data_IF_698950838131
#
_entry.id   IF_698950838131
#
_cell.length_a   1.000
_cell.length_b   1.000
_cell.length_c   1.000
_cell.angle_alpha   90.00
_cell.angle_beta   90.00
_cell.angle_gamma   90.00
#
_symmetry.space_group_name_H-M   'P 1'
#
loop_
_entity.id
_entity.type
_entity.pdbx_description
1 polymer ?
2 non-polymer ?
3 non-polymer ?
4 water ?
#
# COMPACT_ATOMS: atom_id res chain seq x y z
N UNK A 7 -8.05 4.35 -26.72
CA UNK A 7 -6.92 5.23 -27.18
C UNK A 7 -5.66 4.39 -27.44
N UNK A 8 -5.42 3.40 -26.59
CA UNK A 8 -4.25 2.55 -26.73
C UNK A 8 -4.59 1.07 -26.91
N UNK A 9 -3.55 0.25 -27.07
CA UNK A 9 -3.67 -1.20 -27.27
C UNK A 9 -4.62 -1.92 -26.31
N UNK A 10 -4.27 -1.88 -25.02
CA UNK A 10 -5.05 -2.52 -23.99
C UNK A 10 -6.12 -1.60 -23.46
N UNK A 11 -7.02 -2.14 -22.65
CA UNK A 11 -8.12 -1.39 -22.09
C UNK A 11 -7.72 -0.53 -20.91
N UNK A 12 -6.84 0.42 -21.18
CA UNK A 12 -6.34 1.29 -20.16
C UNK A 12 -6.46 2.73 -20.60
N UNK A 13 -6.25 3.64 -19.66
CA UNK A 13 -6.29 5.07 -19.91
C UNK A 13 -4.84 5.52 -19.85
N UNK A 14 -4.38 6.18 -20.89
CA UNK A 14 -3.01 6.65 -20.90
C UNK A 14 -2.89 7.81 -19.93
N UNK A 15 -1.67 8.17 -19.56
CA UNK A 15 -1.45 9.27 -18.65
C UNK A 15 -2.01 10.55 -19.27
N UNK A 16 -1.94 10.64 -20.60
CA UNK A 16 -2.47 11.80 -21.34
C UNK A 16 -3.98 11.85 -21.12
N UNK A 17 -4.63 10.72 -21.39
CA UNK A 17 -6.07 10.62 -21.24
C UNK A 17 -6.54 11.06 -19.85
N UNK A 18 -5.89 10.55 -18.80
CA UNK A 18 -6.33 10.89 -17.47
C UNK A 18 -6.04 12.37 -17.19
N UNK A 19 -4.94 12.88 -17.73
CA UNK A 19 -4.60 14.29 -17.53
C UNK A 19 -5.61 15.21 -18.24
N UNK A 20 -6.26 14.71 -19.30
CA UNK A 20 -7.23 15.49 -20.06
C UNK A 20 -8.65 15.41 -19.49
N UNK A 21 -8.82 14.67 -18.41
CA UNK A 21 -10.13 14.53 -17.80
C UNK A 21 -10.93 13.45 -18.48
N UNK A 22 -10.27 12.64 -19.30
CA UNK A 22 -10.92 11.55 -20.02
C UNK A 22 -11.30 10.35 -19.17
N UNK A 23 -10.57 10.12 -18.08
CA UNK A 23 -10.86 9.01 -17.18
C UNK A 23 -11.81 9.50 -16.08
N UNK A 24 -13.06 9.77 -16.46
CA UNK A 24 -14.01 10.24 -15.50
C UNK A 24 -15.45 9.95 -15.88
N UNK A 25 -16.34 10.23 -14.93
CA UNK A 25 -17.77 10.04 -15.07
C UNK A 25 -18.22 11.21 -15.93
N UNK A 26 -18.93 10.97 -17.02
CA UNK A 26 -19.32 12.10 -17.88
C UNK A 26 -20.13 13.21 -17.24
N UNK A 27 -20.95 12.91 -16.25
CA UNK A 27 -21.75 13.98 -15.72
C UNK A 27 -20.98 15.19 -15.18
N UNK A 28 -19.68 15.01 -14.94
CA UNK A 28 -18.82 16.09 -14.44
C UNK A 28 -18.56 17.13 -15.52
N UNK A 29 -18.02 16.73 -16.67
CA UNK A 29 -17.79 17.70 -17.70
C UNK A 29 -19.13 18.26 -18.19
N UNK A 30 -20.13 17.40 -18.28
CA UNK A 30 -21.46 17.81 -18.74
C UNK A 30 -22.09 18.86 -17.84
N UNK A 31 -21.82 18.76 -16.55
CA UNK A 31 -22.36 19.71 -15.59
C UNK A 31 -21.53 21.00 -15.64
N UNK A 32 -20.23 20.85 -15.83
CA UNK A 32 -19.38 22.03 -15.90
C UNK A 32 -19.78 22.81 -17.14
N UNK A 33 -20.07 22.06 -18.20
CA UNK A 33 -20.49 22.64 -19.46
C UNK A 33 -21.81 23.41 -19.28
N UNK A 34 -22.74 22.81 -18.54
CA UNK A 34 -24.04 23.42 -18.28
C UNK A 34 -23.89 24.74 -17.51
N UNK A 35 -22.96 24.73 -16.55
CA UNK A 35 -22.66 25.90 -15.72
C UNK A 35 -22.20 27.08 -16.57
N UNK A 36 -21.42 26.79 -17.61
CA UNK A 36 -20.94 27.83 -18.49
C UNK A 36 -20.35 29.07 -17.85
N UNK A 37 -20.87 30.24 -18.20
CA UNK A 37 -20.34 31.49 -17.69
C UNK A 37 -20.24 31.62 -16.18
N UNK A 38 -21.15 31.00 -15.44
CA UNK A 38 -21.09 31.08 -13.99
C UNK A 38 -19.77 30.50 -13.49
N UNK A 39 -19.16 29.64 -14.30
CA UNK A 39 -17.90 29.01 -13.92
C UNK A 39 -16.89 29.96 -13.33
N UNK A 40 -16.73 31.09 -13.98
CA UNK A 40 -15.80 32.10 -13.54
C UNK A 40 -16.06 32.56 -12.10
N UNK A 41 -17.30 32.42 -11.64
CA UNK A 41 -17.68 32.86 -10.29
C UNK A 41 -17.94 31.76 -9.26
N UNK A 42 -17.40 30.56 -9.46
CA UNK A 42 -17.64 29.49 -8.50
C UNK A 42 -16.38 28.87 -7.91
N UNK A 43 -15.93 29.47 -6.82
CA UNK A 43 -14.76 28.98 -6.10
C UNK A 43 -15.25 28.06 -5.01
N UNK A 44 -14.67 26.87 -4.94
CA UNK A 44 -15.06 25.90 -3.94
C UNK A 44 -13.86 25.24 -3.28
N UNK A 45 -14.15 24.60 -2.16
CA UNK A 45 -13.19 23.81 -1.40
C UNK A 45 -13.91 22.46 -1.24
N UNK A 46 -13.26 21.41 -1.70
CA UNK A 46 -13.80 20.06 -1.60
C UNK A 46 -12.88 19.25 -0.71
N UNK A 47 -13.44 18.42 0.17
CA UNK A 47 -12.65 17.58 1.05
C UNK A 47 -12.98 16.12 0.82
N UNK A 48 -11.94 15.29 0.82
CA UNK A 48 -12.08 13.86 0.64
C UNK A 48 -12.11 13.21 2.03
N UNK A 49 -13.12 12.38 2.26
CA UNK A 49 -13.28 11.69 3.53
C UNK A 49 -13.58 10.20 3.31
N UNK A 50 -13.34 9.43 4.36
CA UNK A 50 -13.56 8.00 4.29
C UNK A 50 -14.96 7.58 4.72
N UNK A 51 -15.76 7.11 3.78
CA UNK A 51 -17.09 6.62 4.13
C UNK A 51 -16.75 5.18 4.47
N UNK A 52 -15.87 4.64 3.63
CA UNK A 52 -15.37 3.28 3.69
C UNK A 52 -15.24 2.65 5.04
N UNK A 53 -14.60 1.48 5.09
CA UNK A 53 -14.42 0.76 6.36
C UNK A 53 -14.05 1.72 7.49
N UNK A 54 -14.84 1.71 8.56
CA UNK A 54 -14.55 2.57 9.69
C UNK A 54 -14.00 1.74 10.85
N UNK A 55 -14.06 0.43 10.74
CA UNK A 55 -13.56 -0.45 11.80
C UNK A 55 -12.07 -0.76 11.66
N UNK A 56 -11.30 0.18 11.12
CA UNK A 56 -9.87 -0.06 10.95
C UNK A 56 -9.14 1.24 10.69
N UNK A 57 -7.86 1.28 11.04
CA UNK A 57 -7.09 2.47 10.77
C UNK A 57 -6.64 2.38 9.31
N UNK A 58 -6.09 3.46 8.79
CA UNK A 58 -5.67 3.47 7.39
C UNK A 58 -4.27 4.01 7.23
N UNK A 59 -3.53 3.45 6.29
CA UNK A 59 -2.18 3.92 5.98
C UNK A 59 -2.35 4.63 4.63
N UNK A 60 -2.49 5.95 4.69
CA UNK A 60 -2.74 6.79 3.51
C UNK A 60 -1.66 6.75 2.42
N UNK A 61 -2.06 6.39 1.22
CA UNK A 61 -1.12 6.31 0.12
C UNK A 61 -1.77 6.69 -1.22
N UNK A 62 -0.96 7.12 -2.19
CA UNK A 62 -1.49 7.49 -3.50
C UNK A 62 -1.60 8.99 -3.80
N UNK A 63 -1.29 9.82 -2.82
CA UNK A 63 -1.35 11.27 -2.94
C UNK A 63 -0.35 11.81 -3.97
N UNK A 64 0.73 11.08 -4.20
CA UNK A 64 1.75 11.49 -5.17
C UNK A 64 1.14 11.60 -6.55
N UNK A 65 0.22 10.68 -6.84
CA UNK A 65 -0.46 10.61 -8.11
C UNK A 65 -1.42 11.81 -8.25
N UNK A 66 -2.00 12.20 -7.13
CA UNK A 66 -2.94 13.32 -7.11
C UNK A 66 -2.21 14.63 -7.41
N UNK A 67 -1.03 14.81 -6.84
CA UNK A 67 -0.24 16.00 -7.09
C UNK A 67 0.18 16.12 -8.57
N UNK A 68 0.60 15.01 -9.17
CA UNK A 68 1.00 15.03 -10.58
C UNK A 68 -0.19 15.39 -11.46
N UNK A 69 -1.40 15.09 -11.00
CA UNK A 69 -2.58 15.38 -11.78
C UNK A 69 -3.03 16.83 -11.64
N UNK A 70 -2.95 17.37 -10.44
CA UNK A 70 -3.42 18.74 -10.19
C UNK A 70 -2.38 19.83 -10.37
N UNK A 71 -1.12 19.42 -10.50
CA UNK A 71 -0.05 20.36 -10.70
C UNK A 71 -0.38 21.13 -11.97
N UNK A 72 -0.35 22.47 -11.88
CA UNK A 72 -0.66 23.27 -13.05
C UNK A 72 -1.99 23.99 -12.98
N UNK A 73 -3.01 23.35 -12.44
CA UNK A 73 -4.30 23.99 -12.32
C UNK A 73 -4.17 25.06 -11.26
N UNK A 74 -4.92 26.14 -11.35
CA UNK A 74 -4.80 27.16 -10.33
C UNK A 74 -5.56 26.71 -9.08
N UNK A 75 -5.00 25.72 -8.39
CA UNK A 75 -5.63 25.21 -7.18
C UNK A 75 -4.66 25.08 -6.02
N UNK A 76 -5.22 25.13 -4.81
CA UNK A 76 -4.44 24.97 -3.58
C UNK A 76 -4.78 23.55 -3.14
N UNK A 77 -3.79 22.83 -2.62
CA UNK A 77 -4.05 21.47 -2.18
C UNK A 77 -3.48 21.17 -0.81
N UNK A 78 -4.35 20.72 0.09
CA UNK A 78 -3.92 20.33 1.43
C UNK A 78 -4.12 18.82 1.55
N UNK A 79 -3.32 18.17 2.37
CA UNK A 79 -3.47 16.74 2.54
C UNK A 79 -2.62 16.21 3.65
N UNK A 80 -2.94 14.98 4.03
CA UNK A 80 -2.20 14.29 5.05
C UNK A 80 -1.07 13.60 4.25
N UNK A 81 0.18 13.70 4.73
CA UNK A 81 1.28 13.05 3.99
C UNK A 81 1.08 11.54 3.89
N UNK A 82 1.53 10.95 2.79
CA UNK A 82 1.42 9.52 2.62
C UNK A 82 2.22 8.86 3.75
N UNK A 83 1.82 7.66 4.14
CA UNK A 83 2.55 6.98 5.19
C UNK A 83 2.07 7.31 6.59
N UNK A 84 1.14 8.26 6.71
CA UNK A 84 0.57 8.62 8.01
C UNK A 84 -0.47 7.52 8.32
N UNK A 85 -0.51 7.06 9.56
CA UNK A 85 -1.48 6.04 9.91
C UNK A 85 -2.44 6.59 10.93
N UNK A 86 -3.74 6.43 10.67
CA UNK A 86 -4.77 6.92 11.58
C UNK A 86 -6.12 6.31 11.29
N UNK A 87 -7.11 6.64 12.10
CA UNK A 87 -8.47 6.13 11.90
C UNK A 87 -9.25 7.13 11.07
N UNK A 88 -10.31 6.67 10.36
CA UNK A 88 -11.16 7.51 9.52
C UNK A 88 -11.98 8.54 10.30
N UNK A 89 -12.33 8.23 11.55
CA UNK A 89 -13.10 9.17 12.39
C UNK A 89 -12.16 9.59 13.51
N UNK A 90 -12.35 10.81 14.04
CA UNK A 90 -11.47 11.29 15.11
C UNK A 90 -11.98 10.93 16.51
N UNK A 91 -11.28 11.40 17.53
CA UNK A 91 -11.62 11.13 18.92
C UNK A 91 -13.10 11.30 19.23
N UNK A 92 -13.79 12.14 18.45
CA UNK A 92 -15.22 12.40 18.65
C UNK A 92 -16.11 11.91 17.54
N UNK A 93 -15.64 10.91 16.80
CA UNK A 93 -16.43 10.36 15.72
C UNK A 93 -16.64 11.22 14.50
N UNK A 94 -15.77 12.21 14.27
CA UNK A 94 -15.92 13.08 13.09
C UNK A 94 -15.09 12.60 11.89
N UNK A 95 -15.66 12.65 10.67
CA UNK A 95 -14.88 12.20 9.51
C UNK A 95 -13.63 13.05 9.31
N UNK A 96 -12.50 12.37 9.15
CA UNK A 96 -11.23 13.03 8.96
C UNK A 96 -11.02 13.29 7.48
N UNK A 97 -10.78 14.55 7.13
CA UNK A 97 -10.54 14.94 5.73
C UNK A 97 -9.08 14.63 5.37
N UNK A 98 -8.87 13.87 4.30
CA UNK A 98 -7.50 13.52 3.92
C UNK A 98 -6.82 14.46 2.93
N UNK A 99 -7.62 15.18 2.16
CA UNK A 99 -7.11 16.14 1.21
C UNK A 99 -8.18 17.18 0.99
N UNK A 100 -7.76 18.41 0.69
CA UNK A 100 -8.70 19.49 0.43
C UNK A 100 -8.23 20.21 -0.83
N UNK A 101 -9.14 20.50 -1.73
CA UNK A 101 -8.78 21.21 -2.94
C UNK A 101 -9.58 22.49 -3.02
N UNK A 102 -8.89 23.57 -3.41
CA UNK A 102 -9.52 24.89 -3.51
C UNK A 102 -9.25 25.54 -4.85
N UNK A 103 -10.32 26.09 -5.44
CA UNK A 103 -10.21 26.75 -6.73
C UNK A 103 -11.54 26.82 -7.46
N UNK A 104 -11.51 27.29 -8.70
CA UNK A 104 -12.73 27.38 -9.48
C UNK A 104 -13.17 25.95 -9.73
N UNK A 105 -14.41 25.65 -9.35
CA UNK A 105 -14.94 24.30 -9.53
C UNK A 105 -14.76 23.76 -10.94
N UNK A 106 -15.02 24.60 -11.93
CA UNK A 106 -14.90 24.12 -13.29
C UNK A 106 -13.46 23.82 -13.69
N UNK A 107 -12.51 24.31 -12.91
CA UNK A 107 -11.10 24.09 -13.23
C UNK A 107 -10.59 22.69 -12.93
N UNK A 108 -11.24 21.97 -12.02
CA UNK A 108 -10.77 20.63 -11.67
C UNK A 108 -11.88 19.63 -11.40
N UNK A 109 -13.11 20.11 -11.32
CA UNK A 109 -14.25 19.25 -11.07
C UNK A 109 -14.35 17.94 -11.81
N UNK A 110 -13.83 17.87 -13.03
CA UNK A 110 -13.89 16.64 -13.83
C UNK A 110 -12.89 15.59 -13.35
N UNK A 111 -11.99 16.00 -12.47
CA UNK A 111 -10.96 15.11 -11.94
C UNK A 111 -11.33 14.35 -10.67
N UNK A 112 -12.54 14.58 -10.17
CA UNK A 112 -12.98 13.89 -8.95
C UNK A 112 -12.76 12.37 -9.08
N UNK A 113 -13.23 11.78 -10.19
CA UNK A 113 -13.08 10.35 -10.43
C UNK A 113 -11.64 9.83 -10.29
N UNK A 114 -10.69 10.55 -10.90
CA UNK A 114 -9.28 10.17 -10.86
C UNK A 114 -8.63 10.35 -9.50
N UNK A 115 -8.95 11.46 -8.83
CA UNK A 115 -8.40 11.73 -7.52
C UNK A 115 -8.81 10.64 -6.55
N UNK A 116 -10.09 10.30 -6.54
CA UNK A 116 -10.57 9.24 -5.66
C UNK A 116 -9.89 7.93 -6.04
N UNK A 117 -9.88 7.63 -7.33
CA UNK A 117 -9.25 6.40 -7.77
C UNK A 117 -7.81 6.27 -7.29
N UNK A 118 -7.09 7.39 -7.29
CA UNK A 118 -5.69 7.40 -6.85
C UNK A 118 -5.49 7.07 -5.37
N UNK A 119 -6.47 7.37 -4.52
CA UNK A 119 -6.30 7.12 -3.10
C UNK A 119 -7.06 5.92 -2.51
N UNK A 120 -8.19 5.57 -3.10
CA UNK A 120 -8.99 4.45 -2.61
C UNK A 120 -8.27 3.12 -2.67
N UNK A 121 -7.89 2.73 -3.88
CA UNK A 121 -7.22 1.46 -4.06
C UNK A 121 -5.81 1.40 -3.49
N UNK A 122 -5.03 2.47 -3.64
CA UNK A 122 -3.68 2.45 -3.12
C UNK A 122 -3.70 2.33 -1.60
N UNK A 123 -4.59 3.09 -0.97
CA UNK A 123 -4.72 3.06 0.48
C UNK A 123 -5.11 1.71 1.08
N UNK A 124 -5.96 0.97 0.37
CA UNK A 124 -6.35 -0.32 0.88
C UNK A 124 -5.14 -1.25 0.84
N UNK A 125 -4.35 -1.12 -0.21
CA UNK A 125 -3.16 -1.94 -0.39
C UNK A 125 -2.11 -1.67 0.70
N UNK A 126 -1.74 -0.42 0.86
CA UNK A 126 -0.75 -0.11 1.87
C UNK A 126 -1.25 -0.44 3.28
N UNK A 127 -2.55 -0.28 3.53
CA UNK A 127 -3.07 -0.58 4.86
C UNK A 127 -3.00 -2.08 5.12
N UNK A 128 -3.31 -2.89 4.11
CA UNK A 128 -3.24 -4.33 4.27
C UNK A 128 -1.79 -4.79 4.54
N UNK A 129 -0.85 -4.17 3.83
CA UNK A 129 0.57 -4.47 3.98
C UNK A 129 1.10 -4.10 5.37
N UNK A 130 0.55 -3.05 5.98
CA UNK A 130 0.99 -2.66 7.32
C UNK A 130 0.52 -3.71 8.32
N UNK A 131 -0.63 -4.31 8.04
CA UNK A 131 -1.17 -5.38 8.88
C UNK A 131 -0.21 -6.57 8.76
N UNK A 132 0.11 -6.97 7.53
CA UNK A 132 1.01 -8.08 7.35
C UNK A 132 2.35 -7.72 8.02
N UNK A 133 2.74 -6.45 7.90
CA UNK A 133 4.00 -5.99 8.49
C UNK A 133 4.02 -6.26 10.00
N UNK A 134 2.88 -6.03 10.65
CA UNK A 134 2.76 -6.26 12.09
C UNK A 134 2.90 -7.72 12.45
N UNK A 135 2.32 -8.57 11.61
CA UNK A 135 2.34 -10.01 11.81
C UNK A 135 3.71 -10.65 11.51
N UNK A 136 4.39 -10.16 10.49
CA UNK A 136 5.69 -10.68 10.08
C UNK A 136 6.79 -10.38 11.11
N UNK A 137 6.53 -9.40 11.96
CA UNK A 137 7.50 -9.01 12.96
C UNK A 137 8.82 -8.59 12.33
N UNK A 138 9.89 -9.18 12.83
CA UNK A 138 11.24 -8.90 12.36
C UNK A 138 11.54 -9.60 11.04
N UNK A 139 10.72 -10.60 10.73
CA UNK A 139 10.90 -11.37 9.51
C UNK A 139 10.51 -10.60 8.27
N UNK A 140 11.27 -10.80 7.19
CA UNK A 140 11.02 -10.13 5.92
C UNK A 140 9.85 -10.72 5.14
N UNK A 141 9.10 -9.85 4.47
CA UNK A 141 8.02 -10.32 3.62
C UNK A 141 8.08 -9.52 2.32
N UNK A 142 7.60 -10.13 1.24
CA UNK A 142 7.63 -9.43 -0.05
C UNK A 142 6.29 -9.37 -0.72
N UNK A 143 6.12 -8.33 -1.54
CA UNK A 143 4.90 -8.16 -2.32
C UNK A 143 5.07 -9.10 -3.53
N UNK A 144 4.20 -10.08 -3.62
CA UNK A 144 4.24 -11.09 -4.68
C UNK A 144 2.94 -11.13 -5.45
N UNK A 145 2.07 -10.14 -5.29
CA UNK A 145 0.77 -10.24 -5.94
C UNK A 145 0.32 -9.50 -7.19
N UNK A 146 1.22 -8.85 -7.92
CA UNK A 146 0.80 -8.12 -9.12
C UNK A 146 0.04 -8.97 -10.16
N UNK A 147 0.29 -10.28 -10.19
CA UNK A 147 -0.38 -11.18 -11.14
C UNK A 147 -1.90 -11.34 -10.95
N UNK A 148 -2.42 -10.88 -9.82
CA UNK A 148 -3.84 -11.01 -9.54
C UNK A 148 -4.59 -9.80 -10.02
N UNK A 149 -3.86 -8.70 -10.22
CA UNK A 149 -4.45 -7.45 -10.68
C UNK A 149 -4.02 -7.10 -12.09
N UNK A 150 -4.76 -6.19 -12.71
CA UNK A 150 -4.43 -5.78 -14.07
C UNK A 150 -2.99 -5.26 -14.10
N UNK A 151 -2.19 -5.75 -15.05
CA UNK A 151 -0.79 -5.35 -15.20
C UNK A 151 -0.50 -3.86 -15.28
N UNK A 152 -1.42 -3.09 -15.85
CA UNK A 152 -1.21 -1.66 -15.98
C UNK A 152 -0.96 -0.96 -14.64
N UNK A 153 -1.58 -1.44 -13.57
CA UNK A 153 -1.40 -0.80 -12.27
C UNK A 153 -0.43 -1.55 -11.35
N UNK A 154 0.33 -2.48 -11.91
CA UNK A 154 1.29 -3.26 -11.13
C UNK A 154 2.35 -2.39 -10.44
N UNK A 155 2.76 -1.28 -11.06
CA UNK A 155 3.78 -0.51 -10.34
C UNK A 155 3.26 0.15 -9.06
N UNK A 156 2.04 0.71 -9.10
CA UNK A 156 1.48 1.33 -7.88
C UNK A 156 1.17 0.30 -6.80
N UNK A 157 0.88 -0.94 -7.20
CA UNK A 157 0.58 -1.96 -6.21
C UNK A 157 1.82 -2.23 -5.38
N UNK A 158 2.95 -2.46 -6.05
CA UNK A 158 4.19 -2.71 -5.33
C UNK A 158 4.67 -1.49 -4.51
N UNK A 159 4.38 -0.29 -4.99
CA UNK A 159 4.78 0.91 -4.26
C UNK A 159 4.07 0.97 -2.91
N UNK A 160 2.75 0.74 -2.94
CA UNK A 160 1.93 0.77 -1.74
C UNK A 160 2.21 -0.38 -0.78
N UNK A 161 2.57 -1.55 -1.33
CA UNK A 161 2.89 -2.70 -0.49
C UNK A 161 4.22 -2.39 0.22
N UNK A 162 5.11 -1.73 -0.51
CA UNK A 162 6.42 -1.36 0.01
C UNK A 162 6.22 -0.32 1.11
N UNK A 163 5.63 0.82 0.75
CA UNK A 163 5.37 1.86 1.73
C UNK A 163 4.62 1.30 2.94
N UNK A 164 3.73 0.34 2.70
CA UNK A 164 2.95 -0.29 3.76
C UNK A 164 3.76 -1.19 4.66
N UNK A 165 4.96 -1.56 4.22
CA UNK A 165 5.81 -2.39 5.04
C UNK A 165 6.62 -3.50 4.39
N UNK A 166 6.32 -3.82 3.14
CA UNK A 166 7.03 -4.89 2.45
C UNK A 166 8.51 -4.56 2.33
N UNK A 167 9.37 -5.55 2.60
CA UNK A 167 10.82 -5.35 2.52
C UNK A 167 11.30 -5.35 1.09
N UNK A 168 10.51 -5.98 0.24
CA UNK A 168 10.87 -6.07 -1.16
C UNK A 168 9.65 -6.32 -2.02
N UNK A 169 9.87 -6.25 -3.32
CA UNK A 169 8.80 -6.39 -4.29
C UNK A 169 9.25 -7.22 -5.49
N UNK A 170 8.33 -7.99 -6.05
CA UNK A 170 8.60 -8.86 -7.20
C UNK A 170 8.43 -8.25 -8.59
N UNK A 171 7.62 -7.22 -8.70
CA UNK A 171 7.43 -6.60 -10.00
C UNK A 171 8.61 -5.78 -10.47
N UNK A 172 8.92 -5.88 -11.77
CA UNK A 172 10.04 -5.13 -12.35
C UNK A 172 9.81 -3.62 -12.30
N UNK A 173 8.66 -3.18 -12.78
CA UNK A 173 8.37 -1.75 -12.80
C UNK A 173 8.22 -1.14 -11.41
N UNK A 174 7.57 -1.86 -10.50
CA UNK A 174 7.39 -1.37 -9.14
C UNK A 174 8.73 -1.26 -8.44
N UNK A 175 9.59 -2.24 -8.69
CA UNK A 175 10.93 -2.25 -8.13
C UNK A 175 11.62 -0.97 -8.55
N UNK A 176 11.58 -0.69 -9.85
CA UNK A 176 12.18 0.51 -10.40
C UNK A 176 11.67 1.77 -9.67
N UNK A 177 10.35 1.88 -9.57
CA UNK A 177 9.70 3.02 -8.91
C UNK A 177 10.11 3.23 -7.45
N UNK A 178 10.30 2.14 -6.70
CA UNK A 178 10.71 2.30 -5.31
C UNK A 178 12.23 2.33 -5.21
N UNK A 179 12.91 2.22 -6.35
CA UNK A 179 14.36 2.28 -6.38
C UNK A 179 15.00 1.15 -5.57
N UNK A 180 14.60 -0.08 -5.87
CA UNK A 180 15.13 -1.24 -5.19
C UNK A 180 15.23 -2.33 -6.24
N UNK A 181 15.98 -3.38 -5.94
CA UNK A 181 16.10 -4.49 -6.87
C UNK A 181 14.91 -5.40 -6.67
N UNK A 182 14.31 -5.88 -7.77
CA UNK A 182 13.16 -6.78 -7.75
C UNK A 182 13.52 -8.03 -6.99
N UNK A 183 12.54 -8.64 -6.32
CA UNK A 183 12.82 -9.85 -5.58
C UNK A 183 12.33 -11.03 -6.35
N UNK A 184 13.08 -12.13 -6.29
CA UNK A 184 12.69 -13.32 -7.01
C UNK A 184 13.40 -14.56 -6.55
N UNK A 185 12.73 -15.69 -6.67
CA UNK A 185 13.31 -16.95 -6.28
C UNK A 185 13.22 -17.78 -7.55
N UNK A 186 12.76 -19.01 -7.46
CA UNK A 186 12.63 -19.84 -8.65
C UNK A 186 11.21 -20.39 -8.72
N UNK A 187 10.65 -20.51 -9.93
CA UNK A 187 9.30 -21.01 -10.18
C UNK A 187 9.23 -22.51 -10.35
N UNK A 188 8.02 -23.06 -10.20
CA UNK A 188 7.82 -24.49 -10.36
C UNK A 188 8.19 -24.92 -11.79
N UNK A 189 7.93 -24.03 -12.74
CA UNK A 189 8.19 -24.31 -14.16
C UNK A 189 9.58 -24.89 -14.38
N UNK A 190 10.59 -24.24 -13.82
CA UNK A 190 11.97 -24.66 -13.97
C UNK A 190 12.14 -26.10 -13.54
N UNK A 191 11.48 -26.46 -12.45
CA UNK A 191 11.57 -27.79 -11.89
C UNK A 191 10.72 -28.80 -12.67
N UNK A 192 9.70 -28.31 -13.37
CA UNK A 192 8.83 -29.20 -14.13
C UNK A 192 9.47 -29.53 -15.47
N UNK A 193 10.28 -28.60 -15.95
CA UNK A 193 10.95 -28.79 -17.22
C UNK A 193 12.27 -29.54 -17.07
N UNK A 194 13.05 -29.22 -16.04
CA UNK A 194 14.35 -29.87 -15.85
C UNK A 194 14.52 -30.84 -14.66
N UNK A 195 13.47 -31.09 -13.89
CA UNK A 195 13.61 -31.96 -12.74
C UNK A 195 14.22 -31.13 -11.60
N UNK A 196 14.05 -31.57 -10.36
CA UNK A 196 14.57 -30.83 -9.21
C UNK A 196 16.08 -30.56 -9.23
N UNK A 197 16.86 -31.64 -9.19
CA UNK A 197 18.32 -31.53 -9.19
C UNK A 197 18.83 -30.49 -10.15
N UNK A 198 18.51 -30.65 -11.42
CA UNK A 198 18.98 -29.70 -12.42
C UNK A 198 18.50 -28.29 -12.06
N UNK A 199 17.24 -28.16 -11.67
CA UNK A 199 16.68 -26.85 -11.33
C UNK A 199 17.38 -26.22 -10.13
N UNK A 200 17.67 -27.03 -9.12
CA UNK A 200 18.31 -26.51 -7.92
C UNK A 200 19.75 -26.10 -8.20
N UNK A 201 20.49 -26.94 -8.92
CA UNK A 201 21.89 -26.65 -9.26
C UNK A 201 21.97 -25.35 -10.06
N UNK A 202 21.09 -25.23 -11.05
CA UNK A 202 21.05 -24.04 -11.90
C UNK A 202 20.81 -22.78 -11.09
N UNK A 203 19.83 -22.86 -10.18
CA UNK A 203 19.47 -21.71 -9.34
C UNK A 203 20.63 -21.27 -8.45
N UNK A 204 21.36 -22.23 -7.90
CA UNK A 204 22.51 -21.94 -7.04
C UNK A 204 23.67 -21.34 -7.83
N UNK A 205 23.95 -21.94 -8.98
CA UNK A 205 25.02 -21.48 -9.84
C UNK A 205 24.72 -20.09 -10.34
N UNK A 206 23.42 -19.77 -10.40
CA UNK A 206 22.98 -18.47 -10.89
C UNK A 206 22.70 -17.43 -9.83
N UNK A 207 23.01 -17.72 -8.58
CA UNK A 207 22.77 -16.72 -7.55
C UNK A 207 24.13 -16.19 -7.09
N UNK A 208 24.26 -14.87 -7.03
CA UNK A 208 25.51 -14.19 -6.64
C UNK A 208 25.47 -13.60 -5.24
N UNK A 209 26.63 -13.17 -4.74
CA UNK A 209 26.71 -12.56 -3.41
C UNK A 209 25.73 -11.40 -3.31
N UNK A 210 25.54 -10.90 -2.09
CA UNK A 210 24.62 -9.80 -1.90
C UNK A 210 23.22 -10.36 -1.83
N UNK A 211 23.01 -11.49 -2.51
CA UNK A 211 21.71 -12.14 -2.51
C UNK A 211 21.81 -13.53 -1.90
N UNK A 212 20.72 -13.93 -1.23
CA UNK A 212 20.61 -15.23 -0.57
C UNK A 212 20.11 -16.27 -1.58
N UNK A 213 20.41 -17.52 -1.31
CA UNK A 213 19.97 -18.61 -2.17
C UNK A 213 18.58 -19.04 -1.71
N UNK A 214 17.69 -19.30 -2.66
CA UNK A 214 16.35 -19.77 -2.32
C UNK A 214 16.01 -20.91 -3.28
N UNK A 215 15.58 -22.03 -2.73
CA UNK A 215 15.22 -23.20 -3.53
C UNK A 215 13.78 -23.63 -3.26
N UNK A 216 12.98 -23.73 -4.31
CA UNK A 216 11.57 -24.15 -4.24
C UNK A 216 11.61 -25.65 -4.11
N UNK A 217 10.97 -26.22 -3.09
CA UNK A 217 11.06 -27.66 -2.93
C UNK A 217 9.82 -28.55 -3.06
N UNK A 218 8.63 -27.97 -3.06
CA UNK A 218 7.40 -28.78 -3.13
C UNK A 218 6.88 -29.22 -4.49
N UNK A 219 7.68 -29.12 -5.55
CA UNK A 219 7.19 -29.49 -6.87
C UNK A 219 6.88 -30.98 -7.09
N UNK A 220 7.75 -31.87 -6.63
CA UNK A 220 7.54 -33.32 -6.86
C UNK A 220 7.45 -34.15 -5.58
N UNK A 221 8.38 -33.91 -4.67
CA UNK A 221 8.46 -34.64 -3.44
C UNK A 221 7.63 -34.06 -2.32
N UNK A 222 7.62 -34.78 -1.20
CA UNK A 222 6.95 -34.36 0.01
C UNK A 222 7.96 -33.35 0.57
N UNK A 223 7.47 -32.22 1.08
CA UNK A 223 8.36 -31.18 1.60
C UNK A 223 9.42 -31.69 2.58
N UNK A 224 9.03 -32.70 3.35
CA UNK A 224 9.92 -33.28 4.35
C UNK A 224 11.09 -34.01 3.69
N UNK A 225 10.82 -34.91 2.76
CA UNK A 225 11.91 -35.62 2.13
C UNK A 225 12.71 -34.76 1.15
N UNK A 226 12.07 -33.75 0.57
CA UNK A 226 12.75 -32.85 -0.34
C UNK A 226 13.72 -32.01 0.49
N UNK A 227 13.34 -31.74 1.74
CA UNK A 227 14.19 -30.95 2.63
C UNK A 227 15.44 -31.77 3.03
N UNK A 228 15.24 -33.06 3.32
CA UNK A 228 16.34 -33.95 3.69
C UNK A 228 17.28 -34.01 2.48
N UNK A 229 16.73 -34.35 1.32
CA UNK A 229 17.51 -34.45 0.11
C UNK A 229 18.36 -33.20 -0.15
N UNK A 230 17.83 -32.02 0.13
CA UNK A 230 18.59 -30.80 -0.10
C UNK A 230 19.69 -30.60 0.93
N UNK A 231 19.38 -30.94 2.18
CA UNK A 231 20.33 -30.80 3.26
C UNK A 231 21.59 -31.62 3.00
N UNK A 232 21.38 -32.87 2.61
CA UNK A 232 22.50 -33.76 2.35
C UNK A 232 22.95 -33.80 0.91
N UNK A 233 22.74 -32.71 0.17
CA UNK A 233 23.13 -32.64 -1.24
C UNK A 233 23.89 -31.34 -1.51
N UNK A 234 23.44 -30.26 -0.88
CA UNK A 234 24.10 -28.97 -1.08
C UNK A 234 24.71 -28.50 0.21
N UNK A 235 24.99 -27.21 0.31
CA UNK A 235 25.57 -26.67 1.52
C UNK A 235 25.28 -25.19 1.61
N UNK A 236 25.48 -24.46 0.51
CA UNK A 236 25.22 -23.04 0.51
C UNK A 236 23.81 -22.72 0.04
N UNK A 237 22.83 -23.18 0.81
CA UNK A 237 21.44 -22.91 0.50
C UNK A 237 20.87 -22.12 1.70
N UNK A 238 20.62 -20.84 1.48
CA UNK A 238 20.12 -19.97 2.53
C UNK A 238 18.67 -20.25 2.90
N UNK A 239 17.79 -20.21 1.92
CA UNK A 239 16.39 -20.46 2.18
C UNK A 239 15.84 -21.64 1.40
N UNK A 240 14.81 -22.24 1.98
CA UNK A 240 14.08 -23.34 1.40
C UNK A 240 12.69 -22.71 1.33
N UNK A 241 12.05 -22.76 0.17
CA UNK A 241 10.72 -22.17 0.05
C UNK A 241 9.65 -23.20 -0.18
N UNK A 242 8.60 -23.14 0.63
CA UNK A 242 7.46 -24.04 0.53
C UNK A 242 6.25 -23.26 0.02
N UNK A 243 5.71 -23.71 -1.09
CA UNK A 243 4.56 -23.12 -1.73
C UNK A 243 3.56 -24.27 -1.86
N UNK A 244 3.43 -25.04 -0.77
CA UNK A 244 2.57 -26.24 -0.72
C UNK A 244 1.17 -26.06 -1.29
N UNK A 245 0.80 -26.90 -2.26
CA UNK A 245 -0.54 -26.80 -2.87
C UNK A 245 -1.63 -26.85 -1.81
N UNK A 246 -2.64 -26.01 -1.99
CA UNK A 246 -3.77 -25.95 -1.07
C UNK A 246 -4.25 -27.32 -0.54
N UNK A 247 -4.43 -28.28 -1.46
CA UNK A 247 -4.92 -29.61 -1.09
C UNK A 247 -3.93 -30.50 -0.35
N UNK A 248 -2.70 -30.01 -0.15
CA UNK A 248 -1.67 -30.77 0.55
C UNK A 248 -1.44 -30.09 1.90
N UNK A 249 -2.10 -28.95 2.07
CA UNK A 249 -1.97 -28.13 3.26
C UNK A 249 -2.94 -28.50 4.37
N UNK A 250 -2.82 -29.73 4.87
CA UNK A 250 -3.68 -30.21 5.95
C UNK A 250 -3.46 -29.39 7.21
N UNK A 251 -2.19 -29.14 7.53
CA UNK A 251 -1.81 -28.34 8.68
C UNK A 251 -0.45 -27.79 8.31
N UNK A 252 -0.43 -26.69 7.56
CA UNK A 252 0.82 -26.11 7.13
C UNK A 252 1.80 -25.88 8.30
N UNK A 253 1.30 -25.50 9.46
CA UNK A 253 2.19 -25.26 10.60
C UNK A 253 2.90 -26.51 11.07
N UNK A 254 2.17 -27.62 11.13
CA UNK A 254 2.74 -28.89 11.56
C UNK A 254 3.80 -29.35 10.57
N UNK A 255 3.52 -29.13 9.28
CA UNK A 255 4.46 -29.51 8.24
C UNK A 255 5.77 -28.75 8.41
N UNK A 256 5.66 -27.45 8.66
CA UNK A 256 6.83 -26.61 8.82
C UNK A 256 7.66 -27.02 10.04
N UNK A 257 6.99 -27.44 11.12
CA UNK A 257 7.71 -27.89 12.29
C UNK A 257 8.46 -29.17 11.94
N UNK A 258 7.76 -30.08 11.26
CA UNK A 258 8.35 -31.35 10.85
C UNK A 258 9.64 -31.13 10.04
N UNK A 259 9.60 -30.22 9.08
CA UNK A 259 10.76 -29.92 8.25
C UNK A 259 11.92 -29.35 9.10
N UNK A 260 11.62 -28.38 9.95
CA UNK A 260 12.66 -27.78 10.80
C UNK A 260 13.34 -28.82 11.70
N UNK A 261 12.56 -29.75 12.22
CA UNK A 261 13.10 -30.79 13.09
C UNK A 261 14.02 -31.71 12.29
N UNK A 262 13.53 -32.15 11.15
CA UNK A 262 14.26 -33.05 10.29
C UNK A 262 15.60 -32.44 9.84
N UNK A 263 15.66 -31.11 9.74
CA UNK A 263 16.88 -30.43 9.34
C UNK A 263 17.86 -30.30 10.50
N UNK A 264 17.33 -29.94 11.66
CA UNK A 264 18.18 -29.77 12.83
C UNK A 264 18.79 -31.14 13.20
N UNK A 265 18.01 -32.20 13.00
CA UNK A 265 18.48 -33.53 13.32
C UNK A 265 19.75 -33.77 12.53
N UNK A 266 19.76 -33.33 11.28
CA UNK A 266 20.92 -33.49 10.41
C UNK A 266 21.81 -32.27 10.58
N UNK A 267 21.65 -31.59 11.70
CA UNK A 267 22.44 -30.42 11.99
C UNK A 267 22.48 -29.47 10.81
N UNK A 268 21.32 -29.10 10.28
CA UNK A 268 21.26 -28.17 9.16
C UNK A 268 20.21 -27.11 9.42
N UNK A 269 20.11 -26.72 10.68
CA UNK A 269 19.16 -25.71 11.10
C UNK A 269 19.61 -24.34 10.62
N UNK A 270 20.71 -24.31 9.87
CA UNK A 270 21.19 -23.06 9.31
C UNK A 270 20.29 -22.71 8.10
N UNK A 271 19.68 -23.74 7.50
CA UNK A 271 18.76 -23.54 6.37
C UNK A 271 17.46 -22.89 6.88
N UNK A 272 17.16 -21.69 6.39
CA UNK A 272 15.95 -20.97 6.80
C UNK A 272 14.74 -21.35 5.95
N UNK A 273 13.56 -21.12 6.47
CA UNK A 273 12.35 -21.46 5.73
C UNK A 273 11.50 -20.27 5.32
N UNK A 274 11.12 -20.27 4.05
CA UNK A 274 10.29 -19.22 3.50
C UNK A 274 9.00 -19.85 3.02
N UNK A 275 7.88 -19.20 3.30
CA UNK A 275 6.60 -19.70 2.85
C UNK A 275 5.93 -18.71 1.89
N UNK A 276 4.99 -19.21 1.12
CA UNK A 276 4.31 -18.38 0.17
C UNK A 276 3.06 -19.13 -0.28
N UNK A 277 2.11 -18.39 -0.81
CA UNK A 277 0.89 -19.03 -1.29
C UNK A 277 -0.28 -18.82 -0.37
N UNK A 278 -1.21 -17.96 -0.79
CA UNK A 278 -2.40 -17.67 -0.02
C UNK A 278 -2.14 -17.19 1.40
N UNK A 279 -1.10 -16.39 1.57
CA UNK A 279 -0.74 -15.88 2.89
C UNK A 279 -1.58 -14.65 3.27
N UNK A 280 -1.76 -14.51 4.57
CA UNK A 280 -2.59 -13.48 5.17
C UNK A 280 -1.84 -13.00 6.43
N UNK A 281 -2.35 -12.00 7.14
CA UNK A 281 -1.67 -11.55 8.36
C UNK A 281 -1.82 -12.61 9.41
N UNK A 282 -2.96 -13.29 9.39
CA UNK A 282 -3.23 -14.35 10.34
C UNK A 282 -2.34 -15.54 10.00
N UNK A 283 -2.26 -15.84 8.71
CA UNK A 283 -1.45 -16.94 8.21
C UNK A 283 0.00 -16.66 8.57
N UNK A 284 0.43 -15.44 8.31
CA UNK A 284 1.80 -15.03 8.58
C UNK A 284 2.17 -15.14 10.05
N UNK A 285 1.26 -14.74 10.93
CA UNK A 285 1.52 -14.80 12.35
C UNK A 285 1.68 -16.25 12.83
N UNK A 286 0.84 -17.13 12.31
CA UNK A 286 0.86 -18.54 12.69
C UNK A 286 2.08 -19.26 12.15
N UNK A 287 2.39 -19.07 10.88
CA UNK A 287 3.52 -19.75 10.27
C UNK A 287 4.81 -19.24 10.87
N UNK A 288 4.83 -17.99 11.28
CA UNK A 288 6.02 -17.44 11.91
C UNK A 288 6.21 -18.09 13.30
N UNK A 289 5.12 -18.27 14.05
CA UNK A 289 5.25 -18.91 15.36
C UNK A 289 5.65 -20.37 15.13
N UNK A 290 5.34 -20.89 13.95
CA UNK A 290 5.68 -22.26 13.58
C UNK A 290 7.15 -22.43 13.19
N UNK A 291 7.79 -21.33 12.78
CA UNK A 291 9.19 -21.41 12.39
C UNK A 291 9.57 -20.83 11.04
N UNK A 292 8.60 -20.30 10.30
CA UNK A 292 8.88 -19.71 8.99
C UNK A 292 9.56 -18.38 9.24
N UNK A 293 10.64 -18.10 8.50
CA UNK A 293 11.40 -16.88 8.68
C UNK A 293 11.30 -15.84 7.56
N UNK A 294 10.58 -16.16 6.50
CA UNK A 294 10.41 -15.24 5.38
C UNK A 294 9.07 -15.52 4.70
N UNK A 295 8.45 -14.48 4.16
CA UNK A 295 7.14 -14.62 3.54
C UNK A 295 6.95 -13.96 2.19
N UNK A 296 6.34 -14.70 1.28
CA UNK A 296 6.01 -14.20 -0.02
C UNK A 296 4.50 -14.00 0.05
N UNK A 297 4.07 -12.74 0.10
CA UNK A 297 2.65 -12.44 0.23
C UNK A 297 2.08 -11.73 -0.99
N UNK A 298 1.10 -12.37 -1.63
CA UNK A 298 0.50 -11.80 -2.82
C UNK A 298 -0.93 -11.30 -2.76
N UNK A 299 -1.86 -12.09 -3.30
CA UNK A 299 -3.26 -11.72 -3.37
C UNK A 299 -3.90 -10.97 -2.20
N UNK A 300 -3.64 -11.39 -0.99
CA UNK A 300 -4.26 -10.70 0.13
C UNK A 300 -3.92 -9.22 0.13
N UNK A 301 -2.73 -8.88 -0.38
CA UNK A 301 -2.30 -7.49 -0.43
C UNK A 301 -2.67 -6.79 -1.75
N UNK A 302 -2.33 -7.42 -2.87
CA UNK A 302 -2.64 -6.81 -4.17
C UNK A 302 -4.12 -6.60 -4.41
N UNK A 303 -4.94 -7.41 -3.74
CA UNK A 303 -6.41 -7.37 -3.83
C UNK A 303 -7.09 -6.69 -2.65
N UNK A 304 -6.32 -6.02 -1.80
CA UNK A 304 -6.93 -5.37 -0.65
C UNK A 304 -8.17 -4.59 -1.11
N UNK A 305 -9.22 -4.61 -0.29
CA UNK A 305 -10.45 -3.89 -0.60
C UNK A 305 -10.09 -2.40 -0.55
N UNK A 306 -10.66 -1.59 -1.44
CA UNK A 306 -10.32 -0.16 -1.38
C UNK A 306 -11.10 0.56 -0.29
N UNK A 307 -10.55 1.67 0.17
CA UNK A 307 -11.27 2.47 1.15
C UNK A 307 -12.28 3.24 0.32
N UNK A 308 -13.46 3.45 0.88
CA UNK A 308 -14.47 4.17 0.16
C UNK A 308 -14.37 5.67 0.39
N UNK A 309 -13.46 6.34 -0.32
CA UNK A 309 -13.30 7.79 -0.18
C UNK A 309 -14.38 8.52 -0.94
N UNK A 310 -14.84 9.63 -0.38
CA UNK A 310 -15.84 10.44 -1.05
C UNK A 310 -15.34 11.88 -1.03
N UNK A 311 -15.65 12.62 -2.08
CA UNK A 311 -15.21 14.00 -2.17
C UNK A 311 -16.42 14.90 -2.28
N UNK A 312 -16.49 15.91 -1.44
CA UNK A 312 -17.62 16.81 -1.47
C UNK A 312 -17.24 18.26 -1.31
N UNK A 313 -18.06 19.14 -1.89
CA UNK A 313 -17.87 20.58 -1.79
C UNK A 313 -18.23 20.89 -0.34
N UNK A 314 -17.32 21.53 0.39
CA UNK A 314 -17.59 21.82 1.80
C UNK A 314 -17.73 23.34 2.06
N UNK A 315 -17.46 24.12 1.03
CA UNK A 315 -17.56 25.57 1.12
C UNK A 315 -17.65 26.18 -0.28
N UNK A 316 -18.44 27.23 -0.42
CA UNK A 316 -18.59 27.88 -1.71
C UNK A 316 -18.36 29.38 -1.58
N UNK A 317 -17.52 29.92 -2.47
CA UNK A 317 -17.21 31.35 -2.44
C UNK A 317 -17.08 31.91 -1.03
N UNK A 318 -16.36 31.16 -0.18
CA UNK A 318 -16.11 31.59 1.18
C UNK A 318 -17.13 31.20 2.24
N UNK A 319 -18.30 30.73 1.83
CA UNK A 319 -19.33 30.34 2.79
C UNK A 319 -19.46 28.82 2.96
N UNK A 320 -19.50 28.34 4.21
CA UNK A 320 -19.63 26.90 4.44
C UNK A 320 -20.92 26.36 3.83
N UNK A 321 -20.82 25.35 2.98
CA UNK A 321 -22.01 24.77 2.36
C UNK A 321 -21.83 23.32 1.93
N UNK A 322 -22.73 22.45 2.37
CA UNK A 322 -22.69 21.03 2.01
C UNK A 322 -24.08 20.44 1.97
N UNK A 323 -24.14 19.16 1.62
CA UNK A 323 -25.35 18.40 1.54
C UNK A 323 -25.63 17.68 2.87
N UNK A 324 -26.78 17.03 2.96
CA UNK A 324 -27.11 16.27 4.16
C UNK A 324 -26.08 15.15 4.23
N UNK A 325 -25.62 14.80 5.41
CA UNK A 325 -24.64 13.73 5.50
C UNK A 325 -23.20 14.16 5.61
N UNK A 326 -22.92 15.42 5.30
CA UNK A 326 -21.57 15.97 5.37
C UNK A 326 -21.52 17.15 6.32
N UNK A 327 -20.33 17.45 6.80
CA UNK A 327 -20.17 18.58 7.69
C UNK A 327 -19.53 19.66 6.83
N UNK A 328 -20.09 20.86 6.89
CA UNK A 328 -19.59 21.96 6.07
C UNK A 328 -18.39 22.67 6.67
N UNK A 329 -17.78 23.53 5.86
CA UNK A 329 -16.64 24.30 6.30
C UNK A 329 -15.30 23.64 6.04
N UNK A 330 -14.28 24.46 5.87
CA UNK A 330 -12.92 23.96 5.64
C UNK A 330 -12.48 23.48 7.02
N UNK A 331 -11.68 22.43 7.07
CA UNK A 331 -11.26 21.90 8.36
C UNK A 331 -9.79 21.49 8.40
N UNK A 332 -9.26 21.40 9.62
CA UNK A 332 -7.88 20.95 9.82
C UNK A 332 -7.94 19.65 10.62
N UNK A 333 -6.83 18.92 10.63
CA UNK A 333 -6.75 17.67 11.36
C UNK A 333 -5.60 17.81 12.34
N UNK A 334 -5.93 18.01 13.62
CA UNK A 334 -4.93 18.15 14.68
C UNK A 334 -4.60 16.82 15.36
N UNK A 335 -3.34 16.63 15.72
CA UNK A 335 -2.93 15.41 16.41
C UNK A 335 -1.95 15.67 17.54
N UNK A 336 -2.15 14.99 18.67
CA UNK A 336 -1.26 15.13 19.83
C UNK A 336 0.13 14.65 19.45
N UNK A 337 1.13 15.41 19.86
CA UNK A 337 2.51 15.07 19.58
C UNK A 337 2.89 13.82 20.36
N UNK A 338 2.05 13.47 21.33
CA UNK A 338 2.32 12.31 22.20
C UNK A 338 1.39 11.13 21.95
N UNK A 339 0.19 11.17 22.53
CA UNK A 339 -0.81 10.07 22.44
C UNK A 339 -1.57 10.02 21.13
N UNK A 340 -0.84 10.37 20.13
CA UNK A 340 -1.36 10.33 18.80
C UNK A 340 -2.88 10.30 18.69
N UNK A 341 -3.55 11.22 19.39
CA UNK A 341 -4.99 11.38 19.34
C UNK A 341 -5.30 12.41 18.25
N UNK A 342 -6.41 12.25 17.53
CA UNK A 342 -6.79 13.18 16.47
C UNK A 342 -8.04 13.94 16.81
N UNK A 343 -8.24 15.09 16.18
CA UNK A 343 -9.39 15.91 16.47
C UNK A 343 -9.60 16.85 15.28
N UNK A 344 -10.63 16.62 14.49
CA UNK A 344 -10.85 17.49 13.33
C UNK A 344 -11.48 18.79 13.82
N UNK A 345 -10.99 19.91 13.30
CA UNK A 345 -11.46 21.22 13.71
C UNK A 345 -11.62 22.17 12.54
N UNK A 346 -12.31 23.30 12.76
CA UNK A 346 -12.52 24.30 11.72
C UNK A 346 -11.13 24.82 11.30
N UNK A 347 -10.96 25.11 10.02
CA UNK A 347 -9.67 25.57 9.50
C UNK A 347 -9.07 26.81 10.15
N UNK A 348 -9.83 27.53 10.97
CA UNK A 348 -9.28 28.72 11.62
C UNK A 348 -8.64 28.35 12.97
N UNK A 349 -8.41 27.05 13.18
CA UNK A 349 -7.77 26.54 14.40
C UNK A 349 -6.52 25.76 13.98
N UNK A 350 -5.34 26.26 14.31
CA UNK A 350 -4.09 25.62 13.90
C UNK A 350 -3.49 24.67 14.92
N UNK A 351 -3.70 24.96 16.19
CA UNK A 351 -3.18 24.10 17.24
C UNK A 351 -4.09 24.19 18.44
N UNK A 352 -3.95 23.22 19.35
CA UNK A 352 -4.78 23.17 20.54
C UNK A 352 -3.93 22.56 21.64
N UNK A 353 -4.14 22.98 22.87
CA UNK A 353 -3.37 22.43 23.96
C UNK A 353 -4.07 21.14 24.39
N UNK A 354 -3.46 20.43 25.33
CA UNK A 354 -4.00 19.18 25.84
C UNK A 354 -2.94 18.58 26.76
N UNK A 355 -3.07 18.87 28.05
CA UNK A 355 -2.13 18.37 29.05
C UNK A 355 -1.93 16.87 28.91
N UNK A 356 -2.81 16.23 28.12
CA UNK A 356 -2.72 14.80 27.89
C UNK A 356 -1.36 14.47 27.29
N UNK A 357 -0.89 15.33 26.38
CA UNK A 357 0.39 15.08 25.75
C UNK A 357 0.95 16.23 24.93
N UNK A 358 1.22 17.35 25.59
CA UNK A 358 1.78 18.49 24.91
C UNK A 358 0.76 19.33 24.17
N UNK A 359 0.98 19.47 22.87
CA UNK A 359 0.07 20.26 22.05
C UNK A 359 -0.37 19.45 20.85
N UNK A 360 -1.51 19.85 20.27
CA UNK A 360 -2.05 19.19 19.10
C UNK A 360 -1.71 20.08 17.91
N UNK A 361 -1.02 19.50 16.94
CA UNK A 361 -0.59 20.23 15.75
C UNK A 361 -1.26 19.69 14.49
N UNK A 362 -1.46 20.57 13.51
CA UNK A 362 -2.12 20.24 12.26
C UNK A 362 -1.33 19.24 11.42
N UNK A 363 -2.06 18.24 10.90
CA UNK A 363 -1.50 17.17 10.10
C UNK A 363 -1.62 17.49 8.62
N UNK A 364 -2.54 18.39 8.28
CA UNK A 364 -2.75 18.79 6.92
C UNK A 364 -1.50 19.55 6.49
N UNK A 365 -1.15 19.40 5.23
CA UNK A 365 0.02 20.06 4.71
C UNK A 365 -0.29 20.53 3.32
N UNK A 366 0.12 21.77 3.03
CA UNK A 366 -0.11 22.36 1.71
C UNK A 366 0.93 21.83 0.75
N UNK A 367 0.49 21.08 -0.26
CA UNK A 367 1.36 20.51 -1.27
C UNK A 367 1.34 21.30 -2.57
N UNK A 368 0.24 22.01 -2.82
CA UNK A 368 0.11 22.83 -4.03
C UNK A 368 -0.44 24.21 -3.68
N UNK A 369 0.16 25.24 -4.26
CA UNK A 369 -0.26 26.61 -4.07
C UNK A 369 -0.32 27.22 -5.47
N UNK A 370 -1.53 27.51 -5.92
CA UNK A 370 -1.74 28.06 -7.25
C UNK A 370 -1.14 27.12 -8.28
N UNK A 371 -1.28 25.83 -8.03
CA UNK A 371 -0.76 24.83 -8.95
C UNK A 371 0.71 24.51 -8.77
N UNK A 372 1.40 25.24 -7.92
CA UNK A 372 2.83 24.98 -7.72
C UNK A 372 3.17 24.09 -6.52
N UNK A 373 4.18 23.23 -6.66
CA UNK A 373 4.57 22.39 -5.55
C UNK A 373 5.19 23.28 -4.48
N UNK A 374 5.01 22.91 -3.23
CA UNK A 374 5.54 23.72 -2.14
C UNK A 374 6.70 23.05 -1.45
N UNK A 375 7.19 21.97 -2.04
CA UNK A 375 8.30 21.22 -1.45
C UNK A 375 8.68 20.13 -2.42
N UNK A 376 9.79 19.45 -2.18
CA UNK A 376 10.17 18.36 -3.06
C UNK A 376 9.40 17.15 -2.52
N UNK A 377 8.87 16.32 -3.41
CA UNK A 377 8.11 15.17 -2.96
C UNK A 377 9.02 14.03 -2.56
N UNK A 378 8.76 13.42 -1.40
CA UNK A 378 9.55 12.29 -0.88
C UNK A 378 9.52 11.10 -1.81
N UNK A 379 10.61 10.34 -1.80
CA UNK A 379 10.77 9.12 -2.58
C UNK A 379 10.14 8.01 -1.74
N UNK A 380 9.77 6.87 -2.37
CA UNK A 380 9.18 5.77 -1.62
C UNK A 380 9.90 5.35 -0.35
N UNK A 381 11.22 5.32 -0.37
CA UNK A 381 11.97 4.88 0.81
C UNK A 381 11.71 5.79 2.00
N UNK A 382 11.64 7.09 1.75
CA UNK A 382 11.40 8.06 2.81
C UNK A 382 9.98 7.87 3.35
N UNK A 383 9.04 7.64 2.44
CA UNK A 383 7.67 7.45 2.87
C UNK A 383 7.50 6.19 3.72
N UNK A 384 8.08 5.06 3.33
CA UNK A 384 7.87 3.89 4.18
C UNK A 384 8.68 3.99 5.46
N UNK A 385 9.64 4.89 5.47
CA UNK A 385 10.41 5.06 6.69
C UNK A 385 9.45 5.77 7.66
N UNK A 386 8.57 6.63 7.12
CA UNK A 386 7.61 7.35 7.94
C UNK A 386 6.53 6.41 8.49
N UNK A 387 5.95 5.58 7.61
CA UNK A 387 4.88 4.69 8.07
C UNK A 387 5.33 3.62 9.08
N UNK A 388 6.60 3.21 9.05
CA UNK A 388 7.11 2.24 10.02
C UNK A 388 7.19 2.90 11.40
N UNK A 389 7.53 4.18 11.42
CA UNK A 389 7.60 4.91 12.67
C UNK A 389 6.18 5.08 13.17
N UNK A 390 5.27 5.37 12.26
CA UNK A 390 3.90 5.57 12.64
C UNK A 390 3.20 4.28 13.04
N UNK A 391 3.63 3.18 12.44
CA UNK A 391 3.05 1.88 12.73
C UNK A 391 3.45 1.45 14.15
N UNK A 392 4.40 2.18 14.71
CA UNK A 392 4.91 1.92 16.06
C UNK A 392 3.80 2.09 17.10
N UNK A 393 3.07 3.19 16.97
CA UNK A 393 1.97 3.50 17.87
C UNK A 393 0.79 2.56 17.72
N UNK A 394 0.92 1.50 16.92
CA UNK A 394 -0.19 0.57 16.73
C UNK A 394 0.14 -0.87 17.10
N UNK A 395 0.62 -1.06 18.33
CA UNK A 395 0.97 -2.38 18.83
C UNK A 395 2.25 -2.88 18.17
#
# INVERSE_FOLDING_TARGET
GGGGGGMNVFNTASDEDIKKGLASDVYFERTISAIGDKCNDLRVAMEATVSGPLDTWINFTGLDEVLKLLEGLDVDLYAIPEGTILFPRDANGLPVPFIRVEGRYCDFGMYETAILGFICQASGISTKASKVRLAAGDSPFFSFGIRRMHPAISPMIDRSAYIGGADGVSGILGAKLIDQDPVGTMPHALSIMLGDEEAWKLTLENTKNGQKSVLLIDTYMDEKFAAIKIAEMFDKVDYIRLDTPSSRRGNFEALIREVRWELALRGRSDIKIMVSGGLDENTVKKLREAGAEAFGVGTSISSAKPFDFAMDIVEVNGKPETKRGKMSGRKNVLRCTSCHRIEVVPANVQEKTCICGGSMQNLLVKYLSHGKRTSEYPRPKEIRSRSMKELEYFKDIS
#
